data_IF_153430995643
#
_entry.id   IF_153430995643
#
_cell.length_a   1.000
_cell.length_b   1.000
_cell.length_c   1.000
_cell.angle_alpha   90.00
_cell.angle_beta   90.00
_cell.angle_gamma   90.00
#
_symmetry.space_group_name_H-M   'P 1'
#
loop_
_entity.id
_entity.type
_entity.pdbx_description
1 polymer ?
#
# COMPACT_ATOMS: atom_id res chain seq x y z
N UNK A 1 21.16 37.21 36.77
CA UNK A 1 21.35 35.64 36.89
C UNK A 1 20.92 34.97 36.08
N UNK A 2 21.09 34.53 34.73
CA UNK A 2 22.10 33.58 34.58
C UNK A 2 21.19 32.27 34.18
N UNK A 3 21.16 31.94 33.10
CA UNK A 3 22.30 31.64 31.74
C UNK A 3 21.09 30.92 30.93
N UNK A 4 21.56 31.82 29.41
CA UNK A 4 21.03 31.32 27.94
C UNK A 4 21.98 30.88 27.62
N UNK A 5 21.45 29.49 26.95
CA UNK A 5 21.90 28.04 26.41
C UNK A 5 22.49 28.94 25.25
N UNK A 6 23.99 29.58 24.64
CA UNK A 6 24.40 28.97 23.75
C UNK A 6 24.05 28.62 22.45
N UNK A 7 23.90 29.75 21.71
CA UNK A 7 24.34 30.26 20.17
C UNK A 7 24.91 28.70 19.58
N UNK A 8 24.43 28.00 18.82
CA UNK A 8 25.44 26.34 17.80
C UNK A 8 25.07 26.94 16.15
N UNK A 9 26.49 28.38 16.59
CA UNK A 9 26.87 28.63 15.14
C UNK A 9 27.29 27.48 14.43
N UNK A 10 25.96 26.96 13.26
CA UNK A 10 26.52 26.22 12.33
C UNK A 10 27.27 26.79 11.24
N UNK A 11 28.65 26.24 11.75
CA UNK A 11 30.11 26.54 10.39
C UNK A 11 29.42 26.03 8.88
N UNK A 12 29.45 27.21 8.45
CA UNK A 12 29.42 27.10 7.20
C UNK A 12 30.49 25.80 6.56
N UNK A 13 30.30 25.32 5.51
CA UNK A 13 31.46 24.41 4.71
C UNK A 13 32.10 25.07 4.12
N UNK A 14 33.28 24.93 5.12
CA UNK A 14 34.80 24.83 4.28
C UNK A 14 35.12 24.65 3.29
N UNK A 15 34.78 24.74 2.19
CA UNK A 15 34.99 24.85 0.74
C UNK A 15 36.33 24.61 0.59
N UNK A 16 36.84 23.13 0.30
CA UNK A 16 38.45 22.98 -0.01
C UNK A 16 38.99 24.05 -0.75
N UNK A 17 40.04 24.42 -0.22
CA UNK A 17 41.12 25.73 -0.77
C UNK A 17 41.99 25.10 -1.73
N UNK A 18 41.72 23.25 -2.18
CA UNK A 18 42.52 22.52 -2.93
C UNK A 18 41.66 22.70 -4.17
N UNK A 19 40.51 22.74 -3.81
CA UNK A 19 39.67 22.26 -5.71
C UNK A 19 39.36 24.06 -6.05
N UNK A 20 39.56 25.09 -5.88
CA UNK A 20 39.51 26.07 -6.09
C UNK A 20 40.68 26.63 -7.01
N UNK A 21 41.86 25.97 -6.37
CA UNK A 21 43.55 26.43 -7.39
C UNK A 21 43.33 25.43 -8.66
N UNK A 22 42.63 24.37 -8.52
CA UNK A 22 42.65 23.29 -9.35
C UNK A 22 41.46 23.60 -11.03
N UNK A 23 40.62 24.15 -10.09
CA UNK A 23 39.18 24.61 -11.06
C UNK A 23 40.07 26.61 -11.76
N UNK A 24 40.40 26.99 -11.03
CA UNK A 24 41.66 28.08 -12.02
C UNK A 24 42.47 27.54 -13.12
N UNK A 25 43.55 26.58 -12.94
CA UNK A 25 44.53 25.96 -13.69
C UNK A 25 43.56 25.55 -14.76
N UNK A 26 42.45 25.24 -14.76
CA UNK A 26 41.56 24.53 -16.03
C UNK A 26 41.30 25.10 -17.23
N UNK A 27 40.90 26.54 -16.04
CA UNK A 27 40.75 28.01 -16.82
C UNK A 27 41.65 28.67 -17.45
N UNK A 28 42.80 28.56 -17.28
CA UNK A 28 44.17 29.02 -17.62
C UNK A 28 44.28 28.26 -18.86
N UNK A 29 44.36 26.71 -19.30
CA UNK A 29 44.53 25.64 -19.87
C UNK A 29 43.30 25.94 -21.39
N UNK A 30 42.49 26.18 -21.54
CA UNK A 30 41.05 25.78 -22.46
C UNK A 30 41.00 27.34 -22.97
N UNK A 31 40.78 28.61 -21.81
CA UNK A 31 40.89 29.43 -22.70
C UNK A 31 42.17 30.77 -23.36
N UNK A 32 43.25 30.28 -22.59
CA UNK A 32 44.93 30.71 -23.05
C UNK A 32 44.22 32.27 -22.94
N UNK A 33 44.53 33.13 -21.63
CA UNK A 33 43.92 34.72 -21.83
C UNK A 33 45.04 34.85 -21.80
N UNK A 34 45.73 36.07 -22.58
CA UNK A 34 46.84 36.84 -23.19
C UNK A 34 47.35 38.06 -21.81
N UNK A 35 46.05 38.28 -21.43
CA UNK A 35 46.26 39.65 -20.55
C UNK A 35 45.19 39.47 -18.96
N UNK A 36 45.42 40.47 -18.04
CA UNK A 36 45.51 39.96 -16.68
C UNK A 36 43.88 40.64 -17.01
N UNK A 37 42.97 41.49 -17.33
CA UNK A 37 41.89 42.09 -17.68
C UNK A 37 41.28 40.93 -18.27
N UNK A 38 41.80 40.19 -19.23
CA UNK A 38 40.66 38.96 -19.93
C UNK A 38 40.39 38.00 -19.04
N UNK A 39 41.46 37.46 -18.23
CA UNK A 39 41.57 36.15 -17.10
C UNK A 39 40.42 36.36 -16.12
N UNK A 40 40.50 37.81 -15.73
CA UNK A 40 39.16 38.47 -14.89
C UNK A 40 37.92 38.52 -15.20
N UNK A 41 37.68 39.07 -16.55
CA UNK A 41 36.82 38.91 -17.28
C UNK A 41 35.87 37.29 -17.65
N UNK A 42 36.84 36.26 -18.02
CA UNK A 42 36.36 35.05 -18.03
C UNK A 42 36.00 34.53 -17.06
N UNK A 43 36.45 34.41 -15.41
CA UNK A 43 36.52 34.28 -14.62
C UNK A 43 35.04 34.68 -13.58
N UNK A 44 34.50 36.40 -13.79
CA UNK A 44 33.78 36.73 -13.41
C UNK A 44 32.32 36.04 -14.42
N UNK A 45 32.42 35.88 -15.94
CA UNK A 45 31.62 35.62 -16.82
C UNK A 45 31.33 33.57 -16.59
N UNK A 46 32.30 32.93 -16.17
CA UNK A 46 32.31 31.88 -15.49
C UNK A 46 31.47 31.56 -14.25
N UNK A 47 31.53 32.54 -13.15
CA UNK A 47 31.05 32.50 -12.02
C UNK A 47 29.26 33.16 -12.19
N UNK A 48 29.14 34.09 -13.00
CA UNK A 48 28.09 34.57 -13.14
C UNK A 48 27.46 33.11 -13.90
N UNK A 49 27.43 32.06 -15.35
CA UNK A 49 26.91 30.96 -15.50
C UNK A 49 26.84 30.14 -14.99
N UNK A 50 27.62 29.74 -14.06
CA UNK A 50 27.43 28.92 -13.01
C UNK A 50 26.24 29.15 -12.06
N UNK A 51 26.30 30.68 -11.36
CA UNK A 51 25.23 30.91 -10.70
C UNK A 51 23.80 30.44 -11.36
N UNK A 52 23.69 31.56 -12.60
CA UNK A 52 22.53 30.79 -13.30
C UNK A 52 22.21 29.95 -13.99
N UNK A 53 23.10 28.70 -14.16
CA UNK A 53 22.53 27.38 -14.08
C UNK A 53 22.52 26.74 -13.01
N UNK A 54 22.77 27.10 -12.08
CA UNK A 54 22.32 26.21 -10.71
C UNK A 54 21.11 26.80 -10.22
N UNK A 55 20.50 28.57 -10.52
CA UNK A 55 19.88 29.02 -10.22
C UNK A 55 18.29 28.02 -11.45
N UNK A 56 18.79 27.84 -12.68
CA UNK A 56 17.67 27.51 -14.04
C UNK A 56 17.85 25.79 -13.28
N UNK A 57 18.28 25.17 -12.36
CA UNK A 57 18.56 23.50 -12.19
C UNK A 57 17.96 23.02 -11.08
N UNK A 58 17.61 24.15 -9.86
CA UNK A 58 16.97 23.81 -8.93
C UNK A 58 15.82 23.76 -8.68
N UNK A 59 15.01 24.32 -9.73
CA UNK A 59 13.57 24.83 -9.54
C UNK A 59 12.66 23.50 -10.46
N UNK A 60 13.37 22.43 -10.78
CA UNK A 60 12.52 21.03 -11.46
C UNK A 60 12.92 20.41 -10.46
N UNK A 61 13.95 20.07 -9.69
CA UNK A 61 14.48 18.85 -9.03
C UNK A 61 14.08 18.41 -7.90
N UNK A 62 13.40 19.20 -6.66
CA UNK A 62 13.15 18.84 -5.39
C UNK A 62 11.64 19.08 -4.67
N UNK A 63 11.86 20.36 -5.12
CA UNK A 63 9.93 20.56 -4.45
C UNK A 63 9.06 20.11 -5.78
N UNK A 64 8.71 20.01 -6.80
CA UNK A 64 8.03 19.12 -7.65
C UNK A 64 7.77 17.94 -7.37
N UNK A 65 9.19 16.75 -6.58
CA UNK A 65 8.99 15.77 -6.69
C UNK A 65 8.32 15.90 -4.91
N UNK A 66 8.52 16.44 -4.38
CA UNK A 66 8.10 16.58 -2.90
C UNK A 66 6.48 16.98 -3.06
N UNK A 67 6.32 17.61 -3.92
CA UNK A 67 4.92 17.96 -3.70
C UNK A 67 4.15 17.18 -4.30
N UNK A 68 4.53 16.05 -5.17
CA UNK A 68 3.87 15.07 -6.00
C UNK A 68 4.23 13.91 -5.15
N UNK A 69 5.01 13.71 -4.55
CA UNK A 69 4.45 12.48 -3.26
C UNK A 69 3.73 13.35 -2.19
N UNK A 70 3.39 14.55 -1.89
CA UNK A 70 2.15 14.77 -1.10
C UNK A 70 1.01 14.72 -1.72
N UNK A 71 0.85 14.73 -2.79
CA UNK A 71 -0.09 14.80 -3.53
C UNK A 71 -0.40 13.16 -3.24
N UNK A 72 0.24 12.31 -3.53
CA UNK A 72 -0.05 10.53 -3.67
C UNK A 72 -0.45 10.62 -2.30
N UNK A 73 0.39 10.64 -1.20
CA UNK A 73 -0.04 10.41 0.23
C UNK A 73 -1.25 10.70 0.64
N UNK A 74 -2.02 12.14 0.32
CA UNK A 74 -3.27 12.52 0.43
C UNK A 74 -4.01 11.63 -0.57
N UNK A 75 -3.95 11.18 -1.22
CA UNK A 75 -4.29 10.43 -2.11
C UNK A 75 -4.80 8.83 -1.32
N UNK A 76 -3.46 8.74 -1.14
CA UNK A 76 -3.16 6.95 -0.16
C UNK A 76 -4.37 7.14 1.22
N UNK A 77 -4.27 8.53 1.54
CA UNK A 77 -4.83 8.67 2.84
C UNK A 77 -6.72 8.71 2.52
N UNK A 78 -6.99 9.29 1.04
CA UNK A 78 -8.45 9.46 1.06
C UNK A 78 -8.78 7.72 0.91
N UNK A 79 -8.07 7.21 -0.23
CA UNK A 79 -8.15 5.91 -0.53
C UNK A 79 -7.84 4.81 0.71
N UNK A 80 -6.98 4.84 1.15
CA UNK A 80 -7.34 3.90 2.74
C UNK A 80 -8.86 4.68 3.52
N UNK A 81 -8.98 5.73 4.08
CA UNK A 81 -10.37 6.00 4.50
C UNK A 81 -11.37 5.59 4.18
N UNK A 82 -11.94 5.65 2.79
CA UNK A 82 -12.82 5.03 1.86
C UNK A 82 -13.06 3.30 1.96
N UNK A 83 -11.54 2.89 1.53
CA UNK A 83 -12.13 0.94 2.06
C UNK A 83 -11.56 1.11 3.81
N UNK A 84 -11.61 1.68 4.54
CA UNK A 84 -11.58 1.37 5.98
C UNK A 84 -12.83 1.31 6.46
N UNK A 85 -13.68 2.05 5.38
CA UNK A 85 -15.57 2.41 5.77
C UNK A 85 -16.00 1.43 5.06
N UNK A 86 -15.32 1.25 3.90
CA UNK A 86 -16.04 -0.65 3.24
C UNK A 86 -15.83 -1.69 3.70
N UNK A 87 -14.79 -2.11 4.00
CA UNK A 87 -14.24 -2.91 5.20
C UNK A 87 -14.66 -3.47 6.42
N UNK A 88 -14.88 -2.02 7.05
CA UNK A 88 -15.40 -2.55 8.64
C UNK A 88 -17.37 -1.87 8.19
N UNK A 89 -17.52 -2.12 7.58
CA UNK A 89 -19.51 -2.52 7.20
C UNK A 89 -19.60 -3.89 7.75
N UNK A 90 -20.58 -3.86 8.37
CA UNK A 90 -21.16 -4.68 9.38
C UNK A 90 -21.55 -6.24 8.07
N UNK A 91 -22.03 -5.94 7.27
CA UNK A 91 -22.41 -6.98 6.12
C UNK A 91 -20.80 -7.49 5.80
N UNK A 92 -20.42 -6.65 5.41
CA UNK A 92 -19.34 -6.69 5.11
C UNK A 92 -18.17 -8.24 6.20
N UNK A 93 -18.07 -7.73 7.32
CA UNK A 93 -17.40 -8.54 8.04
C UNK A 93 -18.45 -9.54 7.96
N UNK A 94 -19.41 -9.99 8.48
CA UNK A 94 -20.23 -10.59 8.76
C UNK A 94 -19.76 -11.71 7.49
N UNK A 95 -19.73 -11.42 5.70
CA UNK A 95 -19.62 -12.00 4.85
C UNK A 95 -17.79 -12.65 5.06
N UNK A 96 -17.44 -11.58 5.40
CA UNK A 96 -15.74 -11.90 5.32
C UNK A 96 -15.99 -13.37 6.72
N UNK A 97 -16.18 -12.75 7.93
CA UNK A 97 -15.78 -13.75 8.47
C UNK A 97 -16.43 -15.44 8.16
N UNK A 98 -17.49 -15.55 7.30
CA UNK A 98 -18.28 -16.94 6.96
C UNK A 98 -17.43 -17.07 5.83
N UNK A 99 -16.43 -16.57 5.23
CA UNK A 99 -15.74 -17.03 3.96
C UNK A 99 -14.12 -17.54 4.60
N UNK A 100 -13.62 -16.64 5.32
CA UNK A 100 -12.51 -17.41 6.16
C UNK A 100 -12.71 -18.33 6.81
N UNK A 101 -13.85 -18.41 7.56
CA UNK A 101 -14.07 -19.48 8.26
C UNK A 101 -14.22 -20.39 7.64
N UNK A 102 -14.64 -20.73 6.24
CA UNK A 102 -14.86 -21.77 5.18
C UNK A 102 -13.39 -22.11 4.69
N UNK A 103 -12.57 -20.74 4.30
CA UNK A 103 -11.20 -20.66 3.67
C UNK A 103 -10.14 -21.58 4.83
N UNK A 104 -10.70 -21.60 6.50
CA UNK A 104 -9.99 -22.02 7.24
C UNK A 104 -9.93 -23.57 7.18
N UNK A 105 -11.61 -23.69 7.28
CA UNK A 105 -11.95 -25.63 6.92
C UNK A 105 -11.38 -25.84 6.03
N UNK A 106 -10.98 -25.50 4.98
CA UNK A 106 -10.72 -26.32 3.33
C UNK A 106 -9.25 -26.24 3.10
N UNK A 107 -8.36 -25.30 4.18
CA UNK A 107 -7.02 -25.23 4.20
C UNK A 107 -6.34 -25.69 5.15
N UNK A 108 -7.21 -26.08 6.03
CA UNK A 108 -6.81 -27.21 7.11
C UNK A 108 -7.41 -28.48 7.18
N UNK A 109 -7.62 -28.95 6.29
CA UNK A 109 -8.66 -30.22 6.01
C UNK A 109 -7.65 -30.76 4.64
N UNK A 110 -7.23 -31.90 4.82
CA UNK A 110 -5.90 -33.04 3.98
C UNK A 110 -7.59 -33.84 3.22
N UNK A 111 -7.87 -33.13 2.02
CA UNK A 111 -8.89 -33.92 1.26
C UNK A 111 -8.38 -34.56 0.73
N UNK A 112 -8.58 -35.86 0.66
CA UNK A 112 -8.27 -36.87 -0.51
C UNK A 112 -9.62 -37.82 -0.80
N UNK A 113 -9.38 -38.96 -1.40
CA UNK A 113 -10.44 -39.31 -2.53
C UNK A 113 -12.25 -39.84 -1.88
N UNK A 114 -11.59 -39.86 -0.70
CA UNK A 114 -12.66 -40.20 0.71
C UNK A 114 -13.16 -39.20 1.56
N UNK A 115 -12.86 -37.93 1.44
CA UNK A 115 -13.03 -36.80 2.24
C UNK A 115 -13.78 -35.84 0.97
N UNK A 116 -15.03 -35.28 0.78
CA UNK A 116 -15.69 -34.10 0.26
C UNK A 116 -16.31 -33.33 1.03
N UNK A 117 -16.13 -31.90 1.22
CA UNK A 117 -16.62 -31.30 1.68
C UNK A 117 -17.42 -30.46 0.82
N UNK A 118 -18.81 -30.04 1.02
CA UNK A 118 -20.00 -29.73 0.34
C UNK A 118 -20.64 -28.58 1.22
N UNK A 119 -20.39 -27.37 0.18
CA UNK A 119 -20.95 -26.06 0.76
C UNK A 119 -22.54 -25.81 0.48
N UNK A 120 -23.56 -24.85 1.49
CA UNK A 120 -24.61 -24.72 0.96
C UNK A 120 -24.83 -23.39 1.44
N UNK A 121 -25.03 -22.54 0.77
CA UNK A 121 -25.32 -20.86 1.36
C UNK A 121 -26.48 -21.25 1.50
N UNK A 122 -27.28 -20.58 2.82
CA UNK A 122 -28.44 -20.38 3.43
C UNK A 122 -28.25 -19.78 4.58
N UNK A 123 -29.43 -18.97 4.78
CA UNK A 123 -28.91 -17.68 5.38
C UNK A 123 -30.31 -18.18 6.56
N UNK A 124 -29.91 -18.09 7.94
CA UNK A 124 -30.68 -18.66 9.27
C UNK A 124 -31.77 -18.45 8.81
N UNK A 125 -32.34 -17.60 8.76
CA UNK A 125 -33.66 -17.10 8.73
C UNK A 125 -34.77 -18.16 7.55
N UNK A 126 -34.05 -18.53 6.77
CA UNK A 126 -34.73 -19.28 5.45
C UNK A 126 -34.61 -20.50 6.03
N UNK A 127 -33.35 -20.68 6.73
CA UNK A 127 -33.32 -22.22 7.07
C UNK A 127 -34.32 -22.74 8.12
N UNK A 128 -34.96 -21.61 8.96
CA UNK A 128 -35.63 -21.94 10.46
C UNK A 128 -37.18 -21.34 9.61
N UNK A 129 -37.53 -20.92 8.93
CA UNK A 129 -38.81 -20.82 7.71
C UNK A 129 -38.76 -22.25 7.27
N UNK A 130 -37.99 -22.89 6.19
CA UNK A 130 -38.17 -24.17 5.96
C UNK A 130 -38.37 -25.14 7.09
N UNK A 131 -36.95 -25.27 7.86
CA UNK A 131 -37.73 -26.38 8.96
C UNK A 131 -38.67 -26.02 9.88
N UNK A 132 -39.34 -24.49 9.69
CA UNK A 132 -40.81 -24.49 10.25
C UNK A 132 -41.76 -25.09 9.43
N UNK A 133 -41.98 -24.68 7.99
CA UNK A 133 -43.02 -25.40 7.10
C UNK A 133 -43.05 -26.74 6.70
N UNK A 134 -41.83 -27.35 6.84
CA UNK A 134 -41.73 -28.87 7.16
C UNK A 134 -41.24 -29.63 8.24
N UNK A 135 -42.37 -29.40 9.01
CA UNK A 135 -41.98 -29.95 10.57
C UNK A 135 -42.80 -31.29 10.80
N UNK A 136 -42.71 -32.56 11.26
CA UNK A 136 -42.96 -33.68 11.53
C UNK A 136 -42.54 -34.85 10.18
N UNK A 137 -44.00 -35.57 9.91
CA UNK A 137 -43.88 -36.33 8.61
C UNK A 137 -43.20 -35.76 7.43
N UNK A 138 -43.75 -34.58 7.25
CA UNK A 138 -43.22 -33.82 6.02
C UNK A 138 -42.42 -33.08 5.98
N UNK A 139 -41.15 -33.50 6.93
CA UNK A 139 -39.43 -33.35 6.79
C UNK A 139 -38.51 -33.77 5.79
N UNK A 140 -39.39 -34.95 4.97
CA UNK A 140 -38.84 -35.64 3.98
C UNK A 140 -39.01 -34.74 2.50
N UNK A 141 -40.09 -33.98 2.36
CA UNK A 141 -40.25 -33.54 1.38
C UNK A 141 -39.39 -31.53 1.96
N UNK A 142 -38.73 -31.78 2.18
CA UNK A 142 -38.49 -30.59 2.42
C UNK A 142 -36.93 -30.40 1.21
N UNK A 143 -37.13 -29.21 0.78
CA UNK A 143 -36.01 -28.58 -0.37
C UNK A 143 -34.37 -29.57 0.24
N UNK A 144 -34.40 -29.28 1.25
CA UNK A 144 -33.18 -29.32 2.34
C UNK A 144 -32.49 -30.91 2.06
N UNK A 145 -33.71 -31.67 3.02
CA UNK A 145 -33.79 -32.91 2.98
C UNK A 145 -33.48 -33.63 1.55
N UNK A 146 -34.38 -33.11 0.59
CA UNK A 146 -34.18 -33.35 -0.78
C UNK A 146 -32.81 -33.02 -1.64
N UNK A 147 -31.88 -32.32 -1.30
CA UNK A 147 -30.50 -31.81 -2.00
C UNK A 147 -29.49 -32.85 -1.09
N UNK A 148 -30.03 -33.25 0.22
CA UNK A 148 -28.78 -33.81 1.12
C UNK A 148 -28.99 -34.99 0.84
N UNK A 149 -30.17 -35.92 0.92
CA UNK A 149 -30.45 -37.15 0.76
C UNK A 149 -31.04 -37.91 -0.65
N UNK A 150 -31.46 -37.01 -1.32
CA UNK A 150 -31.26 -37.70 -2.81
C UNK A 150 -30.00 -37.83 -3.57
N UNK A 151 -29.01 -37.06 -3.11
CA UNK A 151 -27.34 -37.28 -3.45
C UNK A 151 -27.11 -38.22 -2.87
N UNK A 152 -27.84 -39.33 -3.04
CA UNK A 152 -27.05 -41.00 -3.25
C UNK A 152 -25.91 -41.69 -2.32
N UNK A 153 -25.55 -40.33 -0.90
CA UNK A 153 -24.16 -40.87 -0.33
C UNK A 153 -24.05 -40.76 1.38
N UNK A 154 -25.37 -40.74 1.57
CA UNK A 154 -25.46 -40.51 3.55
C UNK A 154 -24.87 -42.08 4.22
N UNK A 155 -24.78 -43.32 3.03
CA UNK A 155 -24.14 -44.82 3.58
C UNK A 155 -22.53 -44.18 4.46
N UNK A 156 -21.63 -43.02 4.16
CA UNK A 156 -20.22 -43.59 4.28
C UNK A 156 -19.68 -42.47 4.33
N UNK A 157 -20.08 -40.43 4.64
CA UNK A 157 -18.69 -39.63 4.60
C UNK A 157 -19.29 -38.85 5.79
N UNK A 158 -18.90 -38.85 6.87
CA UNK A 158 -18.85 -37.57 8.06
C UNK A 158 -19.37 -36.02 6.70
N UNK A 159 -20.56 -35.96 7.12
CA UNK A 159 -21.02 -33.86 6.34
C UNK A 159 -21.22 -33.41 7.82
N UNK A 160 -20.54 -32.11 7.71
CA UNK A 160 -20.08 -30.88 8.24
C UNK A 160 -20.84 -30.14 7.79
N UNK A 161 -22.11 -29.76 7.84
CA UNK A 161 -23.32 -28.78 7.75
C UNK A 161 -22.65 -27.32 7.99
N UNK A 162 -21.55 -26.55 7.81
CA UNK A 162 -21.51 -25.23 7.88
C UNK A 162 -23.39 -24.13 7.63
N UNK A 163 -23.69 -23.76 8.99
CA UNK A 163 -24.74 -22.67 8.43
C UNK A 163 -24.39 -21.23 8.66
N UNK A 164 -24.34 -19.94 7.25
CA UNK A 164 -23.71 -18.63 7.69
C UNK A 164 -25.08 -18.41 8.62
N UNK A 165 -24.47 -17.53 9.70
CA UNK A 165 -25.37 -16.66 10.67
C UNK A 165 -25.74 -15.41 10.12
#
# INVERSE_FOLDING_TARGET
MSEDPLLQNEAAPAVEIGEVNEFEALLQQEFKPKTSDARQAVESAVRTLAEQALAGTALIGKDAITSIQSIIAELDKKLSEQINLIIHHDDFVKLEGTWRGLHYLVSNTETDEKLKIRVMNIGKKDLGRTLKKFKGTAWDQSPLFKKDLRKKEIRHAGVVLLTAA
#
